data_IF_055780487000
#
_entry.id   IF_055780487000
#
_cell.length_a   1.000
_cell.length_b   1.000
_cell.length_c   1.000
_cell.angle_alpha   90.00
_cell.angle_beta   90.00
_cell.angle_gamma   90.00
#
_symmetry.space_group_name_H-M   'P 1'
#
loop_
_entity.id
_entity.type
_entity.pdbx_description
1 polymer ?
#
# COMPACT_ATOMS: atom_id res chain seq x y z
N UNK A 1 50.69 -39.64 -41.95
CA UNK A 1 49.18 -39.61 -41.48
C UNK A 1 49.18 -38.40 -40.43
N UNK A 2 48.92 -37.39 -40.79
CA UNK A 2 48.86 -36.52 -39.47
C UNK A 2 47.37 -35.98 -39.38
N UNK A 3 46.78 -36.49 -38.00
CA UNK A 3 45.25 -36.32 -37.75
C UNK A 3 45.27 -35.08 -37.31
N UNK A 4 44.72 -34.21 -37.55
CA UNK A 4 44.29 -32.44 -37.09
C UNK A 4 43.49 -32.59 -36.58
N UNK A 5 43.63 -32.09 -35.35
CA UNK A 5 42.41 -31.86 -33.93
C UNK A 5 41.78 -30.57 -34.48
N UNK A 6 40.78 -30.78 -34.55
CA UNK A 6 39.48 -29.22 -34.46
C UNK A 6 39.54 -29.59 -32.89
N UNK A 7 39.64 -28.13 -32.37
CA UNK A 7 39.19 -27.29 -31.08
C UNK A 7 38.10 -26.79 -31.15
N UNK A 8 36.96 -27.79 -30.81
CA UNK A 8 35.60 -26.58 -30.89
C UNK A 8 35.62 -25.59 -29.84
N UNK A 9 35.68 -23.95 -29.97
CA UNK A 9 35.50 -23.09 -29.28
C UNK A 9 33.74 -22.65 -29.81
N UNK A 10 33.38 -22.99 -28.09
CA UNK A 10 32.25 -22.75 -27.56
C UNK A 10 31.85 -21.07 -27.37
N UNK A 11 30.72 -20.84 -28.07
CA UNK A 11 30.82 -19.51 -28.66
C UNK A 11 29.59 -18.56 -27.48
N UNK A 12 30.13 -18.28 -26.40
CA UNK A 12 29.20 -17.71 -25.31
C UNK A 12 28.58 -16.39 -25.71
N UNK A 13 27.35 -16.50 -26.27
CA UNK A 13 26.67 -14.84 -26.88
C UNK A 13 25.59 -14.89 -25.26
N UNK A 14 26.39 -13.61 -24.55
CA UNK A 14 25.34 -13.02 -23.22
C UNK A 14 24.80 -12.12 -24.08
N UNK A 15 23.36 -12.00 -24.02
CA UNK A 15 22.68 -10.97 -24.35
C UNK A 15 22.19 -10.49 -23.39
N UNK A 16 22.65 -9.37 -22.71
CA UNK A 16 22.28 -7.76 -21.55
C UNK A 16 20.46 -7.89 -22.26
N UNK A 17 19.94 -8.67 -21.93
CA UNK A 17 18.53 -7.50 -21.99
C UNK A 17 17.55 -8.53 -21.48
N UNK A 18 17.06 -9.54 -20.21
CA UNK A 18 16.28 -10.58 -19.69
C UNK A 18 17.11 -11.85 -19.83
N UNK A 19 17.77 -12.21 -18.41
CA UNK A 19 18.38 -13.08 -18.02
C UNK A 19 17.90 -15.03 -18.34
N UNK A 20 17.90 -14.90 -19.74
CA UNK A 20 18.35 -16.16 -20.10
C UNK A 20 19.37 -16.70 -20.25
N UNK A 21 19.60 -17.85 -19.63
CA UNK A 21 21.04 -18.82 -19.99
C UNK A 21 21.09 -19.96 -20.69
N UNK A 22 21.46 -20.16 -21.91
CA UNK A 22 21.36 -20.77 -22.69
C UNK A 22 22.27 -22.06 -23.09
N UNK A 23 22.26 -22.95 -22.33
CA UNK A 23 23.42 -24.10 -22.49
C UNK A 23 22.90 -24.44 -23.49
N UNK A 24 24.26 -24.81 -24.60
CA UNK A 24 24.31 -25.73 -25.71
C UNK A 24 25.09 -26.83 -25.08
N UNK A 25 24.65 -27.97 -24.81
CA UNK A 25 25.25 -29.19 -25.02
C UNK A 25 25.87 -29.66 -26.41
N UNK A 26 27.02 -30.52 -26.51
CA UNK A 26 27.67 -31.04 -27.67
C UNK A 26 26.99 -32.23 -28.56
N UNK A 27 25.48 -32.58 -27.82
CA UNK A 27 24.79 -33.23 -28.63
C UNK A 27 23.50 -32.43 -29.36
N UNK A 28 23.90 -31.07 -29.27
CA UNK A 28 23.17 -30.49 -30.55
C UNK A 28 21.64 -30.18 -30.27
N UNK A 29 21.25 -30.37 -28.68
CA UNK A 29 19.77 -30.02 -27.82
C UNK A 29 19.36 -28.61 -27.27
N UNK A 30 19.81 -27.63 -27.74
CA UNK A 30 19.57 -26.22 -26.81
C UNK A 30 18.68 -26.18 -25.86
N UNK A 31 18.81 -26.35 -24.29
CA UNK A 31 17.91 -26.47 -23.66
C UNK A 31 18.10 -25.14 -22.87
N UNK A 32 17.06 -24.25 -23.46
CA UNK A 32 16.82 -22.44 -22.66
C UNK A 32 16.53 -23.25 -21.32
N UNK A 33 17.27 -23.35 -20.20
CA UNK A 33 16.68 -22.97 -18.29
C UNK A 33 16.89 -21.72 -18.12
N UNK A 34 15.79 -20.96 -17.99
CA UNK A 34 15.70 -19.98 -17.63
C UNK A 34 15.71 -19.73 -15.84
N UNK A 35 16.85 -18.90 -15.74
CA UNK A 35 17.53 -18.95 -14.15
C UNK A 35 16.55 -18.29 -13.10
N UNK A 36 15.48 -17.98 -14.02
CA UNK A 36 14.33 -18.17 -12.77
C UNK A 36 13.27 -18.99 -12.95
N UNK A 37 13.96 -20.43 -13.22
CA UNK A 37 13.05 -21.34 -12.63
C UNK A 37 12.57 -21.29 -10.89
N UNK A 38 11.41 -20.18 -10.70
CA UNK A 38 10.64 -20.13 -9.27
C UNK A 38 10.39 -21.52 -9.09
N UNK A 39 10.81 -22.21 -7.62
CA UNK A 39 10.62 -23.25 -7.70
C UNK A 39 8.61 -23.36 -6.79
N UNK A 40 7.80 -22.61 -7.44
CA UNK A 40 6.76 -21.78 -7.48
C UNK A 40 5.62 -23.28 -7.53
N UNK A 41 5.26 -23.96 -5.97
CA UNK A 41 4.08 -25.38 -6.49
C UNK A 41 2.86 -24.54 -7.37
N UNK A 42 2.90 -25.18 -7.77
CA UNK A 42 1.16 -25.17 -9.44
C UNK A 42 -0.01 -25.41 -8.74
N UNK A 43 -0.93 -25.05 -8.01
CA UNK A 43 -2.38 -24.87 -8.00
C UNK A 43 -2.92 -26.12 -8.66
N UNK A 44 -3.21 -27.11 -7.95
CA UNK A 44 -4.23 -27.92 -9.02
C UNK A 44 -5.57 -27.71 -9.34
N UNK A 45 -6.40 -26.54 -8.71
CA UNK A 45 -7.60 -25.86 -9.71
C UNK A 45 -8.22 -26.22 -8.62
N UNK A 46 -8.47 -27.45 -7.87
CA UNK A 46 -9.38 -27.65 -6.43
C UNK A 46 -9.69 -26.80 -5.54
N UNK A 47 -10.39 -26.11 -5.54
CA UNK A 47 -10.33 -25.10 -4.18
C UNK A 47 -10.54 -25.82 -2.98
N UNK A 48 -10.44 -25.65 -2.01
CA UNK A 48 -11.05 -25.96 -0.96
C UNK A 48 -10.85 -24.82 0.18
N UNK A 49 -11.88 -25.19 1.13
CA UNK A 49 -11.72 -24.13 2.38
C UNK A 49 -11.55 -24.78 3.85
N UNK A 50 -10.61 -24.22 4.53
CA UNK A 50 -10.08 -24.65 5.60
C UNK A 50 -10.74 -23.35 6.72
N UNK A 51 -11.11 -23.85 8.40
CA UNK A 51 -11.14 -22.90 9.30
C UNK A 51 -10.08 -23.40 10.31
N UNK A 52 -8.83 -21.92 10.69
CA UNK A 52 -8.29 -22.17 11.71
C UNK A 52 -8.56 -21.30 12.90
N UNK A 53 -8.12 -22.08 13.88
CA UNK A 53 -8.22 -21.11 15.48
C UNK A 53 -7.39 -19.78 15.49
N UNK A 54 -8.66 -18.98 16.01
CA UNK A 54 -7.76 -17.56 16.20
C UNK A 54 -8.58 -16.97 17.77
N UNK A 55 -7.17 -16.37 18.25
CA UNK A 55 -7.78 -16.04 19.32
C UNK A 55 -8.78 -14.49 19.23
N UNK A 56 -9.63 -14.32 20.14
CA UNK A 56 -10.07 -13.06 20.36
C UNK A 56 -9.35 -11.98 21.41
N UNK A 57 -7.80 -12.21 21.46
CA UNK A 57 -6.67 -11.49 22.08
C UNK A 57 -6.17 -10.83 20.81
N UNK A 58 -6.14 -11.31 19.62
CA UNK A 58 -5.69 -11.07 18.00
C UNK A 58 -6.47 -9.42 17.95
N UNK A 59 -5.37 -8.55 17.85
CA UNK A 59 -5.98 -7.19 17.47
C UNK A 59 -5.29 -6.36 16.13
N UNK A 60 -4.25 -7.46 15.85
CA UNK A 60 -3.44 -6.70 15.27
C UNK A 60 -3.41 -8.15 13.64
N UNK A 61 -2.83 -7.48 12.51
CA UNK A 61 -2.50 -8.58 11.32
C UNK A 61 -1.61 -8.42 10.70
N UNK A 62 -0.60 -8.96 9.97
CA UNK A 62 0.42 -8.76 9.38
C UNK A 62 0.53 -9.68 7.83
N UNK A 63 0.29 -9.39 6.80
CA UNK A 63 0.38 -9.83 6.01
C UNK A 63 1.63 -10.00 4.49
N UNK A 64 2.06 -11.39 4.31
CA UNK A 64 3.07 -11.65 3.87
C UNK A 64 2.82 -12.48 2.42
N UNK A 65 2.93 -11.60 1.38
CA UNK A 65 3.28 -11.93 -0.08
C UNK A 65 1.48 -11.68 -0.70
N UNK A 66 1.24 -12.63 -1.54
CA UNK A 66 -0.33 -11.89 -2.54
C UNK A 66 -1.41 -13.11 -2.40
N UNK A 67 -2.84 -11.97 -1.71
CA UNK A 67 -3.60 -12.67 -1.13
C UNK A 67 -4.29 -11.25 -0.97
N UNK A 68 -5.89 -11.94 -1.28
CA UNK A 68 -7.01 -11.24 -0.21
C UNK A 68 -7.47 -11.49 0.76
N UNK A 69 -7.66 -10.95 1.47
CA UNK A 69 -7.59 -10.39 2.97
C UNK A 69 -8.78 -9.86 3.29
N UNK A 70 -9.64 -10.28 3.98
CA UNK A 70 -11.05 -9.65 4.43
C UNK A 70 -11.04 -9.81 5.80
N UNK A 71 -10.71 -8.58 6.80
CA UNK A 71 -11.28 -7.86 7.85
C UNK A 71 -12.23 -7.97 8.26
N UNK A 72 -13.12 -8.53 9.36
CA UNK A 72 -14.64 -7.88 10.09
C UNK A 72 -14.28 -7.81 11.25
N UNK A 73 -14.36 -6.12 11.46
CA UNK A 73 -14.47 -6.20 13.30
C UNK A 73 -15.46 -5.93 13.78
N UNK A 74 -15.72 -6.53 15.06
CA UNK A 74 -16.91 -6.55 15.66
C UNK A 74 -17.61 -7.86 16.13
N UNK A 75 -17.00 -8.98 15.58
CA UNK A 75 -17.65 -9.88 16.08
C UNK A 75 -16.74 -11.02 16.32
N UNK A 76 -17.61 -12.09 16.75
CA UNK A 76 -16.74 -13.45 17.25
C UNK A 76 -15.66 -13.49 16.41
N UNK A 77 -14.46 -14.08 17.08
CA UNK A 77 -13.05 -14.39 16.27
C UNK A 77 -13.29 -15.54 15.73
N UNK A 78 -12.84 -15.64 13.97
CA UNK A 78 -13.06 -16.66 13.14
C UNK A 78 -11.81 -16.62 12.26
N UNK A 79 -11.27 -17.32 11.92
CA UNK A 79 -10.66 -17.41 10.74
C UNK A 79 -10.68 -18.41 10.14
N UNK A 80 -10.95 -18.05 8.30
CA UNK A 80 -11.07 -18.85 7.47
C UNK A 80 -9.97 -18.54 6.54
N UNK A 81 -9.62 -19.53 5.60
CA UNK A 81 -8.42 -19.67 4.32
C UNK A 81 -9.19 -20.80 3.34
N UNK A 82 -9.17 -20.14 2.21
CA UNK A 82 -9.55 -20.72 1.08
C UNK A 82 -8.49 -20.85 -0.03
N UNK A 83 -8.61 -21.73 -1.38
CA UNK A 83 -7.69 -21.42 -2.04
C UNK A 83 -7.50 -22.77 -2.49
N UNK A 84 -6.52 -22.80 -3.32
CA UNK A 84 -6.02 -24.57 -4.09
C UNK A 84 -5.98 -25.26 -3.42
N UNK A 85 -6.56 -26.90 -2.82
CA UNK A 85 -6.35 -27.80 -2.00
C UNK A 85 -4.33 -27.88 -1.22
N UNK A 86 -4.06 -27.80 -2.66
CA UNK A 86 -2.33 -28.33 -2.25
C UNK A 86 -1.59 -27.04 -2.08
N UNK A 87 -2.11 -25.90 -2.19
CA UNK A 87 -2.12 -24.82 -1.93
C UNK A 87 -1.88 -24.55 -0.35
N UNK A 88 -2.72 -24.62 0.13
CA UNK A 88 -3.32 -24.67 1.55
C UNK A 88 -2.70 -24.59 2.62
N UNK A 89 -1.88 -25.94 2.22
CA UNK A 89 -0.65 -25.95 3.59
C UNK A 89 0.26 -25.35 3.71
N UNK A 90 0.62 -24.68 2.39
CA UNK A 90 1.94 -23.62 2.63
C UNK A 90 0.98 -22.62 2.64
N UNK A 91 0.01 -21.68 2.88
CA UNK A 91 -0.43 -20.92 3.70
C UNK A 91 -0.39 -21.03 5.04
N UNK A 92 0.73 -20.61 5.57
CA UNK A 92 0.90 -20.64 7.07
C UNK A 92 0.06 -19.25 7.77
N UNK A 93 -0.08 -19.36 8.71
CA UNK A 93 -1.21 -18.70 9.91
C UNK A 93 -0.45 -18.60 10.85
N UNK A 94 -0.42 -17.85 11.87
CA UNK A 94 0.39 -17.67 13.04
C UNK A 94 -0.29 -16.74 14.22
N UNK A 95 -0.88 -16.82 15.20
CA UNK A 95 -1.63 -16.01 15.79
C UNK A 95 -0.92 -15.72 17.04
N UNK A 96 0.43 -15.55 17.59
CA UNK A 96 1.16 -15.53 19.02
C UNK A 96 1.01 -14.12 19.11
N UNK A 97 1.09 -13.62 20.39
CA UNK A 97 1.32 -12.28 20.57
C UNK A 97 0.07 -11.27 20.15
N UNK A 98 -0.79 -11.39 20.32
CA UNK A 98 -2.05 -10.90 19.69
C UNK A 98 -2.01 -10.41 18.40
N UNK A 99 -1.31 -10.59 17.11
CA UNK A 99 -0.79 -10.54 15.66
C UNK A 99 -1.43 -11.86 14.92
N UNK A 100 -2.19 -11.74 14.16
CA UNK A 100 -2.24 -12.56 13.57
C UNK A 100 -1.28 -12.72 12.00
N UNK A 101 -0.21 -13.10 12.01
CA UNK A 101 0.91 -13.12 10.92
C UNK A 101 0.15 -14.03 9.70
N UNK A 102 0.23 -13.83 8.12
CA UNK A 102 -0.61 -14.88 7.58
C UNK A 102 0.70 -14.87 6.31
N UNK A 103 1.32 -15.93 5.73
CA UNK A 103 2.05 -16.10 5.09
C UNK A 103 2.06 -16.98 4.02
N UNK A 104 2.55 -17.04 2.34
CA UNK A 104 2.90 -18.49 2.29
C UNK A 104 4.48 -18.77 1.93
N UNK A 105 4.64 -20.58 2.17
CA UNK A 105 5.71 -20.84 2.52
C UNK A 105 6.07 -21.35 1.38
N UNK A 106 7.31 -20.81 0.48
CA UNK A 106 8.06 -20.65 -0.58
C UNK A 106 7.03 -19.73 -1.77
N UNK A 107 7.31 -20.04 -3.23
CA UNK A 107 6.42 -19.35 -3.80
C UNK A 107 4.92 -20.18 -4.14
N UNK A 108 4.15 -19.74 -4.75
CA UNK A 108 3.08 -20.28 -5.53
C UNK A 108 2.49 -19.52 -6.49
N UNK A 109 2.29 -20.27 -7.38
CA UNK A 109 1.21 -19.80 -8.56
C UNK A 109 0.05 -20.42 -8.70
N UNK A 110 -1.17 -19.83 -8.76
CA UNK A 110 -1.91 -20.48 -8.97
C UNK A 110 -3.04 -19.27 -9.77
N UNK A 111 -4.57 -19.31 -10.43
CA UNK A 111 -5.69 -19.06 -10.83
C UNK A 111 -6.42 -18.85 -10.15
N UNK A 112 -6.14 -19.28 -8.74
CA UNK A 112 -7.47 -19.33 -7.81
C UNK A 112 -6.61 -18.36 -6.21
N UNK A 113 -7.01 -17.53 -6.68
CA UNK A 113 -6.24 -16.51 -5.32
C UNK A 113 -6.57 -17.09 -4.27
N UNK A 114 -5.30 -16.90 -3.65
CA UNK A 114 -5.72 -17.49 -1.98
C UNK A 114 -6.14 -16.46 -1.26
N UNK A 115 -7.30 -16.93 -0.65
CA UNK A 115 -8.24 -15.58 0.39
C UNK A 115 -8.25 -16.21 1.79
N UNK A 116 -8.00 -14.89 2.58
CA UNK A 116 -8.18 -15.05 3.82
C UNK A 116 -9.14 -14.29 4.75
N UNK A 117 -10.06 -14.66 5.13
CA UNK A 117 -11.56 -14.09 6.44
C UNK A 117 -10.91 -14.13 7.69
N UNK A 118 -10.79 -12.89 8.20
CA UNK A 118 -10.52 -12.75 9.62
C UNK A 118 -11.41 -12.01 9.87
N UNK A 119 -12.24 -12.48 11.26
CA UNK A 119 -13.23 -12.00 12.50
C UNK A 119 -12.35 -11.39 13.13
N UNK A 120 -12.49 -10.57 14.26
CA UNK A 120 -12.00 -9.92 15.35
C UNK A 120 -13.12 -9.38 16.27
N UNK A 121 -12.74 -8.88 17.45
CA UNK A 121 -13.66 -7.98 17.74
C UNK A 121 -13.04 -6.85 17.83
N UNK A 122 -11.79 -6.56 18.01
CA UNK A 122 -11.19 -5.69 17.73
C UNK A 122 -10.19 -5.36 17.11
N UNK A 123 -9.65 -4.56 16.11
CA UNK A 123 -8.49 -4.13 15.42
C UNK A 123 -7.67 -2.96 15.19
N UNK A 124 -6.65 -3.20 15.53
CA UNK A 124 -5.53 -1.70 16.27
C UNK A 124 -4.23 -1.32 14.89
N UNK A 125 -3.81 -2.72 14.52
CA UNK A 125 -2.81 -2.27 13.89
C UNK A 125 -3.00 -3.47 12.01
N UNK A 126 -2.86 -3.18 11.13
CA UNK A 126 -2.81 -3.87 10.22
C UNK A 126 -1.34 -4.27 9.33
N UNK A 127 -0.79 -4.68 9.15
CA UNK A 127 0.44 -4.18 8.32
C UNK A 127 0.77 -5.90 7.35
N UNK A 128 0.97 -4.93 6.31
CA UNK A 128 0.45 -6.02 4.84
C UNK A 128 1.93 -5.60 3.41
N UNK A 129 2.39 -7.04 3.11
CA UNK A 129 3.80 -6.86 2.37
C UNK A 129 3.49 -7.32 1.57
N UNK A 130 3.61 -6.89 0.17
CA UNK A 130 3.44 -7.30 -1.28
C UNK A 130 2.89 -7.07 -2.19
N UNK A 131 1.73 -7.71 -2.84
CA UNK A 131 0.64 -7.50 -3.45
C UNK A 131 -1.02 -8.09 -3.44
N UNK A 132 -1.84 -8.26 -3.98
CA UNK A 132 -3.19 -8.33 -3.72
C UNK A 132 -4.47 -6.97 -2.99
N UNK A 133 -5.39 -8.04 -2.55
CA UNK A 133 -6.20 -6.85 -1.81
C UNK A 133 -5.99 -7.35 -0.31
N UNK A 134 -6.56 -6.17 1.11
CA UNK A 134 -7.13 -6.02 1.75
C UNK A 134 -8.32 -5.45 2.18
N UNK A 135 -9.12 -5.96 2.36
CA UNK A 135 -10.33 -4.95 2.84
C UNK A 135 -10.98 -5.46 4.25
N UNK A 136 -10.77 -4.09 5.32
CA UNK A 136 -10.70 -3.73 6.60
C UNK A 136 -12.41 -3.15 6.42
N UNK A 137 -13.48 -3.84 7.69
CA UNK A 137 -14.46 -3.34 8.29
C UNK A 137 -15.15 -3.49 9.19
N UNK A 138 -15.97 -2.62 9.33
CA UNK A 138 -16.23 -2.45 10.74
C UNK A 138 -15.29 -1.89 12.00
N UNK A 139 -14.60 -1.14 11.75
CA UNK A 139 -13.51 -0.53 12.74
C UNK A 139 -14.57 0.50 13.60
N UNK A 140 -14.49 0.58 14.74
CA UNK A 140 -15.30 0.86 15.79
C UNK A 140 -14.55 1.95 16.79
N UNK A 141 -13.90 3.27 16.97
CA UNK A 141 -13.67 4.16 17.35
C UNK A 141 -12.74 4.29 18.14
N UNK A 142 -11.88 3.20 17.83
CA UNK A 142 -10.37 2.93 18.43
C UNK A 142 -9.15 3.90 17.35
N UNK A 143 -7.89 3.78 17.92
CA UNK A 143 -7.29 4.01 16.97
C UNK A 143 -6.37 2.79 15.61
N UNK A 144 -6.10 3.29 15.12
CA UNK A 144 -5.85 2.42 14.00
C UNK A 144 -4.62 2.85 13.17
N UNK A 145 -3.23 1.87 13.07
CA UNK A 145 -2.46 1.88 12.58
C UNK A 145 -2.34 1.22 11.41
N UNK A 146 -1.92 1.52 10.17
CA UNK A 146 -1.84 0.77 8.59
C UNK A 146 -0.15 0.73 8.05
N UNK A 147 0.15 -0.50 7.90
CA UNK A 147 1.35 0.05 6.83
C UNK A 147 1.91 -1.08 5.75
N UNK A 148 1.83 -0.22 4.78
CA UNK A 148 1.53 -0.71 3.40
C UNK A 148 3.03 -0.91 2.72
N UNK A 149 3.54 -2.36 2.50
CA UNK A 149 4.62 -1.67 1.43
C UNK A 149 4.49 -3.28 0.35
N UNK A 150 4.64 -2.63 -1.17
CA UNK A 150 4.38 -2.88 -2.02
C UNK A 150 3.18 -2.45 -3.18
N UNK A 151 2.64 -3.22 -3.65
CA UNK A 151 1.28 -2.86 -4.81
C UNK A 151 0.00 -3.10 -4.58
N UNK A 152 -0.12 -3.39 -2.73
CA UNK A 152 -1.36 -4.03 -2.56
C UNK A 152 -2.96 -2.96 -2.47
N UNK A 153 -3.55 -3.47 -2.94
CA UNK A 153 -5.26 -2.36 -3.13
C UNK A 153 -5.66 -2.57 -1.65
N UNK A 154 -6.07 -1.48 -1.32
CA UNK A 154 -6.65 -1.43 0.27
C UNK A 154 -8.29 -0.93 0.40
N UNK A 155 -9.34 -1.15 0.98
CA UNK A 155 -10.42 -0.60 1.03
C UNK A 155 -10.74 -0.58 2.72
N UNK A 156 -11.04 0.80 2.94
CA UNK A 156 -10.88 0.68 4.84
C UNK A 156 -12.25 1.05 4.85
N UNK A 157 -13.25 0.84 5.69
CA UNK A 157 -14.67 1.31 6.38
C UNK A 157 -14.66 1.07 8.02
N UNK A 158 -15.37 2.34 8.55
CA UNK A 158 -15.80 2.15 10.00
C UNK A 158 -15.29 3.60 10.24
N UNK A 159 -14.93 3.78 11.91
CA UNK A 159 -14.94 4.89 12.61
C UNK A 159 -13.31 4.49 13.72
N UNK A 160 -12.77 5.87 13.40
CA UNK A 160 -11.43 5.64 14.01
C UNK A 160 -11.39 7.01 15.48
N UNK A 161 -10.71 6.86 15.86
CA UNK A 161 -9.97 8.40 16.55
C UNK A 161 -9.36 8.70 16.25
N UNK A 162 -8.12 7.91 15.85
CA UNK A 162 -6.69 8.68 15.50
C UNK A 162 -6.74 7.14 14.21
N UNK A 163 -6.01 8.01 12.84
CA UNK A 163 -5.72 7.06 12.07
C UNK A 163 -4.52 7.34 11.41
N UNK A 164 -3.04 6.22 11.51
CA UNK A 164 -2.06 6.59 11.43
C UNK A 164 -1.76 5.48 9.88
N UNK A 165 -1.40 6.34 8.81
CA UNK A 165 -1.06 5.18 7.87
C UNK A 165 0.59 5.86 6.90
N UNK A 166 0.81 4.82 6.87
CA UNK A 166 1.72 4.57 5.78
C UNK A 166 1.99 3.43 4.72
N UNK A 167 2.00 4.40 3.23
CA UNK A 167 2.04 3.66 2.57
C UNK A 167 3.69 3.86 1.83
N UNK A 168 4.41 2.57 1.26
CA UNK A 168 5.25 2.38 0.63
C UNK A 168 5.26 2.08 -0.71
N UNK A 169 5.48 2.60 -1.89
CA UNK A 169 5.42 1.74 -3.11
C UNK A 169 4.52 2.39 -3.84
N UNK A 170 3.96 1.66 -4.60
CA UNK A 170 3.20 1.76 -5.66
C UNK A 170 1.36 1.48 -5.27
N UNK A 171 1.25 0.86 -4.37
CA UNK A 171 -0.20 0.75 -3.82
C UNK A 171 -1.20 1.85 -3.94
N UNK A 172 -2.89 1.28 -3.63
CA UNK A 172 -3.63 2.15 -3.86
C UNK A 172 -4.63 1.88 -2.49
N UNK A 173 -4.51 2.84 -1.59
CA UNK A 173 -5.89 3.08 -0.40
C UNK A 173 -6.77 3.94 -0.68
N UNK A 174 -8.20 2.94 -0.38
CA UNK A 174 -9.53 3.91 -0.34
C UNK A 174 -10.19 4.39 0.98
N UNK A 175 -9.80 5.13 1.61
CA UNK A 175 -10.42 5.20 3.01
C UNK A 175 -11.86 5.84 3.35
N UNK A 176 -12.32 6.25 1.83
CA UNK A 176 -13.67 6.92 1.57
C UNK A 176 -14.58 6.82 2.75
N UNK A 177 -14.69 5.63 3.26
CA UNK A 177 -15.87 5.06 4.00
C UNK A 177 -15.15 4.99 5.52
N UNK A 178 -13.90 5.97 5.80
CA UNK A 178 -13.96 5.52 6.69
C UNK A 178 -13.93 7.41 7.75
N UNK A 179 -14.60 7.19 8.71
CA UNK A 179 -14.51 7.90 9.66
C UNK A 179 -13.61 8.77 10.42
N UNK A 180 -12.67 9.85 10.38
CA UNK A 180 -11.52 9.73 11.62
C UNK A 180 -11.38 11.13 12.14
N UNK A 181 -11.20 11.23 13.45
CA UNK A 181 -10.77 12.77 13.91
C UNK A 181 -9.94 13.33 14.01
N UNK A 182 -8.67 12.38 13.40
CA UNK A 182 -7.14 13.29 13.53
C UNK A 182 -6.62 11.90 12.77
N UNK A 183 -6.10 12.53 11.48
CA UNK A 183 -4.92 11.55 10.74
C UNK A 183 -3.95 12.12 10.24
N UNK A 184 -2.96 11.09 10.55
CA UNK A 184 -1.54 11.31 9.79
C UNK A 184 -1.26 10.04 8.78
N UNK A 185 -1.09 10.70 7.82
CA UNK A 185 -1.06 9.72 6.77
C UNK A 185 0.76 10.35 5.81
N UNK A 186 1.39 9.20 5.53
CA UNK A 186 2.80 9.00 4.68
C UNK A 186 2.95 8.34 3.41
N UNK A 187 2.99 8.67 2.22
CA UNK A 187 3.27 8.24 1.18
C UNK A 187 4.05 8.65 0.29
N UNK A 188 5.43 7.48 0.32
CA UNK A 188 6.50 7.36 -0.37
C UNK A 188 6.22 6.92 -1.24
N UNK A 189 6.67 7.07 -2.67
CA UNK A 189 6.59 6.34 -3.99
C UNK A 189 5.59 7.00 -4.40
N UNK A 190 4.66 6.26 -5.57
CA UNK A 190 4.17 6.62 -6.56
C UNK A 190 2.42 6.11 -6.63
N UNK A 191 2.13 5.81 -5.12
CA UNK A 191 0.84 5.52 -4.91
C UNK A 191 -0.12 6.25 -5.17
N UNK A 192 -1.57 5.74 -4.77
CA UNK A 192 -2.56 6.80 -4.65
C UNK A 192 -3.15 6.38 -3.02
N UNK A 193 -3.50 7.59 -2.14
CA UNK A 193 -4.31 7.42 -1.08
C UNK A 193 -5.63 8.22 -1.16
N UNK A 194 -6.85 7.69 -0.62
CA UNK A 194 -8.11 8.42 -0.63
C UNK A 194 -8.47 8.07 0.38
N UNK A 195 -8.63 9.83 1.53
CA UNK A 195 -9.90 9.97 2.45
C UNK A 195 -10.67 10.25 2.57
N UNK A 196 -11.60 10.13 2.98
CA UNK A 196 -12.70 10.49 2.94
C UNK A 196 -13.25 10.91 4.48
N UNK A 197 -14.20 11.67 4.88
CA UNK A 197 -15.26 11.92 6.08
C UNK A 197 -14.42 12.33 7.32
N UNK A 198 -13.38 12.81 7.56
CA UNK A 198 -12.93 13.41 8.10
C UNK A 198 -13.26 14.57 8.73
N UNK A 199 -13.47 14.45 10.40
CA UNK A 199 -14.45 15.42 10.90
C UNK A 199 -13.53 15.59 11.92
N UNK A 200 -12.65 16.37 12.62
CA UNK A 200 -12.59 16.54 13.95
C UNK A 200 -10.79 17.52 13.97
N UNK A 201 -10.38 17.23 14.31
CA UNK A 201 -8.71 18.28 15.06
C UNK A 201 -7.91 18.06 13.66
N UNK A 202 -7.32 17.22 13.01
CA UNK A 202 -6.37 17.60 12.12
C UNK A 202 -6.03 16.29 11.21
N UNK A 203 -5.26 16.94 10.11
CA UNK A 203 -4.70 15.82 8.76
C UNK A 203 -3.36 16.43 8.92
N UNK A 204 -2.46 15.38 9.07
CA UNK A 204 -0.80 15.72 8.72
C UNK A 204 -0.62 14.67 7.35
N UNK A 205 -0.39 15.50 5.96
CA UNK A 205 -0.40 14.89 5.12
C UNK A 205 1.08 14.71 4.53
N UNK A 206 1.65 13.79 4.55
CA UNK A 206 3.23 13.87 3.77
C UNK A 206 3.87 12.72 2.48
N UNK A 207 3.62 13.35 1.60
CA UNK A 207 4.15 13.04 0.18
C UNK A 207 5.99 12.90 -0.33
N UNK A 208 6.08 11.53 -0.64
CA UNK A 208 7.36 11.81 -1.40
C UNK A 208 7.34 10.95 -2.40
N UNK A 209 7.98 11.46 -3.76
CA UNK A 209 8.23 11.06 -5.16
C UNK A 209 6.72 11.45 -5.95
N UNK A 210 5.67 10.85 -6.17
CA UNK A 210 5.08 10.78 -7.75
C UNK A 210 3.17 10.64 -7.15
N UNK A 211 3.56 10.62 -6.30
CA UNK A 211 1.89 9.87 -5.56
C UNK A 211 1.02 11.10 -5.23
N UNK A 212 -0.59 10.64 -5.56
CA UNK A 212 -1.80 11.05 -5.32
C UNK A 212 -2.28 10.78 -4.40
N UNK A 213 -2.80 12.05 -3.41
CA UNK A 213 -3.64 12.15 -2.44
C UNK A 213 -4.62 12.63 -2.48
N UNK A 214 -5.97 12.40 -2.21
CA UNK A 214 -7.21 13.17 -2.06
C UNK A 214 -7.71 13.46 -0.53
N UNK A 215 -8.20 13.87 0.14
CA UNK A 215 -9.24 13.97 0.82
C UNK A 215 -9.96 15.11 0.92
N UNK A 216 -11.41 14.76 2.10
CA UNK A 216 -12.64 15.42 2.21
C UNK A 216 -13.24 15.55 3.27
N UNK A 217 -13.90 16.46 3.55
CA UNK A 217 -14.55 16.60 5.18
C UNK A 217 -14.16 17.86 5.58
N UNK A 218 -13.97 17.82 6.99
CA UNK A 218 -13.84 19.50 7.92
C UNK A 218 -12.71 19.28 8.86
N UNK A 219 -11.63 20.01 9.04
CA UNK A 219 -10.42 19.76 10.43
C UNK A 219 -10.53 20.73 10.54
N UNK A 220 -9.48 21.57 12.01
CA UNK A 220 -9.31 22.37 12.47
C UNK A 220 -7.95 22.53 11.79
N UNK A 221 -6.72 21.56 11.60
CA UNK A 221 -5.73 22.09 11.26
C UNK A 221 -4.94 21.14 10.06
N UNK A 222 -4.73 21.68 8.77
CA UNK A 222 -4.25 20.72 7.94
C UNK A 222 -2.85 21.13 8.07
N UNK A 223 -1.75 20.44 7.62
CA UNK A 223 -0.64 20.09 7.70
C UNK A 223 -0.45 19.17 6.18
N UNK A 224 0.39 19.78 5.47
CA UNK A 224 0.65 19.04 4.72
C UNK A 224 2.23 19.21 4.09
N UNK A 225 2.98 18.30 3.50
CA UNK A 225 4.34 18.45 3.44
C UNK A 225 4.56 17.40 2.15
N UNK A 226 4.97 18.35 1.01
CA UNK A 226 5.24 17.71 -0.19
C UNK A 226 6.37 17.74 -0.99
N UNK A 227 7.46 16.40 -1.02
CA UNK A 227 8.68 16.70 -1.82
C UNK A 227 8.48 15.54 -2.70
N UNK A 228 8.57 16.08 -4.31
CA UNK A 228 9.31 15.76 -5.89
C UNK A 228 7.75 16.29 -6.60
N UNK A 229 7.25 15.04 -6.97
CA UNK A 229 6.28 15.11 -8.36
C UNK A 229 5.03 14.91 -8.50
N UNK A 230 4.58 14.74 -6.97
CA UNK A 230 3.29 14.38 -6.51
C UNK A 230 2.11 15.06 -6.45
N UNK A 231 0.67 14.58 -6.46
CA UNK A 231 -0.59 15.76 -6.02
C UNK A 231 -1.29 15.49 -4.92
N UNK A 232 -1.51 16.83 -4.62
CA UNK A 232 -2.57 16.56 -3.15
C UNK A 232 -3.62 17.59 -2.85
N UNK A 233 -4.59 16.87 -4.06
CA UNK A 233 -6.17 17.57 -4.04
C UNK A 233 -6.79 17.51 -2.88
N UNK A 234 -6.54 18.21 -2.19
CA UNK A 234 -7.62 18.68 -0.57
C UNK A 234 -8.63 19.97 -1.15
N UNK A 235 -9.34 20.35 -2.50
CA UNK A 235 -10.27 20.79 -2.40
C UNK A 235 -11.22 20.74 -1.76
N UNK A 236 -12.12 19.26 -1.34
CA UNK A 236 -12.69 18.40 -0.95
C UNK A 236 -13.20 18.77 0.70
N UNK A 237 -12.09 19.36 1.27
CA UNK A 237 -11.26 19.30 2.50
C UNK A 237 -11.86 20.74 3.12
N UNK A 238 -12.43 20.81 3.85
CA UNK A 238 -12.48 22.57 4.58
C UNK A 238 -11.12 22.54 5.72
N UNK A 239 -10.11 23.49 5.98
CA UNK A 239 -9.04 23.54 7.34
C UNK A 239 -9.54 24.77 7.47
N UNK A 240 -9.48 25.00 9.31
CA UNK A 240 -8.91 26.49 9.65
C UNK A 240 -8.10 26.52 9.40
N UNK A 241 -6.44 26.35 9.81
CA UNK A 241 -5.83 26.48 9.84
C UNK A 241 -4.90 25.36 9.07
N UNK A 242 -4.07 26.03 7.65
CA UNK A 242 -3.25 25.01 7.15
C UNK A 242 -1.38 25.84 6.86
N UNK A 243 -0.89 24.96 6.81
CA UNK A 243 0.60 24.59 7.05
C UNK A 243 0.79 23.67 5.57
N UNK A 244 1.45 24.23 4.84
CA UNK A 244 1.43 23.96 3.32
C UNK A 244 3.02 24.16 2.99
N UNK A 245 3.74 22.98 2.72
CA UNK A 245 5.21 22.96 2.16
C UNK A 245 5.33 21.93 1.20
N UNK A 246 5.62 22.82 -0.25
CA UNK A 246 6.12 21.97 -1.39
C UNK A 246 7.69 22.15 -1.72
N UNK A 247 8.40 21.10 -1.76
CA UNK A 247 9.66 21.37 -2.41
C UNK A 247 9.74 20.26 -4.01
N UNK A 248 10.11 20.36 -4.50
CA UNK A 248 9.94 19.89 -6.44
C UNK A 248 8.92 20.71 -7.09
N UNK A 249 8.12 19.41 -7.87
CA UNK A 249 7.35 20.26 -9.00
C UNK A 249 5.93 19.35 -8.67
N UNK A 250 5.62 19.01 -7.41
CA UNK A 250 4.20 18.82 -7.47
C UNK A 250 3.14 19.91 -7.15
N UNK A 251 2.49 19.75 -6.94
CA UNK A 251 0.75 20.28 -6.41
C UNK A 251 -0.04 19.96 -5.53
N UNK A 252 -0.40 21.22 -4.92
CA UNK A 252 -1.12 20.90 -3.50
C UNK A 252 -2.37 21.80 -3.81
N UNK A 253 -3.69 21.66 -3.57
CA UNK A 253 -5.06 22.17 -3.89
C UNK A 253 -5.36 22.10 -2.40
N UNK A 254 -6.02 23.09 -1.26
CA UNK A 254 -6.52 23.35 -0.66
C UNK A 254 -7.46 24.12 -0.04
N UNK A 255 -8.19 24.25 1.07
CA UNK A 255 -8.87 25.26 1.73
C UNK A 255 -8.73 25.67 2.93
N UNK A 256 -8.47 27.21 3.16
CA UNK A 256 -8.29 27.88 4.66
C UNK A 256 -9.06 28.90 5.11
N UNK A 257 -9.57 29.01 6.08
CA UNK A 257 -10.59 30.31 6.69
C UNK A 257 -9.92 30.81 7.73
N UNK A 258 -8.50 30.21 8.44
CA UNK A 258 -8.22 31.23 9.67
C UNK A 258 -6.37 31.54 9.29
N UNK A 259 -6.05 30.84 9.62
CA UNK A 259 -4.22 31.06 9.08
C UNK A 259 -4.21 30.13 8.37
N UNK A 260 -3.15 30.74 7.27
CA UNK A 260 -2.53 30.04 6.19
C UNK A 260 -1.09 30.22 6.50
N UNK A 261 -0.07 29.65 6.24
CA UNK A 261 1.14 29.45 6.04
C UNK A 261 1.50 28.70 4.68
N UNK A 262 2.28 29.26 3.93
CA UNK A 262 1.92 28.39 2.43
C UNK A 262 3.67 28.67 1.86
N UNK A 263 4.56 27.65 1.56
CA UNK A 263 5.91 28.22 0.99
C UNK A 263 5.82 26.80 -0.33
N UNK A 264 6.90 27.35 -1.30
CA UNK A 264 6.62 26.42 -2.19
C UNK A 264 8.23 26.77 -2.39
N UNK A 265 8.87 25.85 -2.66
CA UNK A 265 10.40 25.82 -3.17
C UNK A 265 10.67 24.56 -4.38
N UNK A 266 10.96 25.20 -5.43
CA UNK A 266 10.69 24.27 -7.01
C UNK A 266 9.86 24.93 -7.82
N UNK A 267 9.57 24.29 -8.80
CA UNK A 267 8.42 24.69 -9.91
C UNK A 267 7.27 24.17 -9.33
N UNK A 268 6.66 23.51 -7.97
CA UNK A 268 5.62 23.25 -7.56
C UNK A 268 4.53 24.36 -7.30
N UNK A 269 3.53 24.05 -7.22
CA UNK A 269 2.05 24.66 -7.43
C UNK A 269 1.30 25.03 -5.82
N UNK A 270 1.22 25.76 -5.26
CA UNK A 270 0.05 25.44 -4.24
C UNK A 270 -1.06 26.22 -4.69
N UNK A 271 -2.28 25.89 -4.60
CA UNK A 271 -3.40 26.85 -5.27
C UNK A 271 -4.20 26.43 -3.35
N UNK A 272 -4.53 28.02 -2.78
CA UNK A 272 -5.53 28.11 -1.58
C UNK A 272 -6.84 28.65 -1.63
N UNK A 273 -7.89 27.96 -1.71
CA UNK A 273 -9.05 28.50 -1.64
C UNK A 273 -9.80 29.19 -0.25
N UNK A 274 -10.37 30.12 -0.20
CA UNK A 274 -10.89 30.65 0.78
C UNK A 274 -10.32 32.20 1.21
N UNK A 275 -10.48 32.88 2.47
CA UNK A 275 -10.30 34.39 2.54
C UNK A 275 -9.89 33.83 3.79
N UNK A 276 -8.32 33.31 4.63
CA UNK A 276 -7.90 33.11 5.79
C UNK A 276 -7.49 34.71 6.16
N UNK A 277 -7.84 34.84 7.61
CA UNK A 277 -7.97 36.11 8.21
C UNK A 277 -6.26 36.14 8.50
N UNK A 278 -5.18 35.36 8.54
CA UNK A 278 -4.07 35.74 8.66
C UNK A 278 -3.37 34.99 7.68
N UNK A 279 -1.96 35.24 7.04
CA UNK A 279 -1.84 34.80 5.57
C UNK A 279 0.11 34.80 5.96
N UNK A 280 1.01 34.13 5.48
CA UNK A 280 2.38 33.92 5.22
C UNK A 280 2.15 33.11 4.46
N UNK A 281 3.25 33.65 3.21
CA UNK A 281 3.43 32.93 1.73
C UNK A 281 4.63 33.67 1.70
N UNK A 282 4.99 32.19 1.00
CA UNK A 282 6.31 32.80 0.22
C UNK A 282 6.55 31.53 -0.95
N UNK A 283 7.47 32.11 -1.65
CA UNK A 283 7.59 31.23 -3.17
C UNK A 283 6.70 32.18 -4.32
N UNK A 284 7.84 31.73 -5.61
CA UNK A 284 6.35 32.42 -6.80
C UNK A 284 5.32 31.51 -7.17
N UNK A 285 4.82 30.07 -6.83
CA UNK A 285 3.81 29.85 -7.28
C UNK A 285 2.89 29.16 -6.19
N UNK A 286 2.28 30.40 -5.12
CA UNK A 286 1.38 29.96 -4.45
C UNK A 286 0.26 31.40 -4.51
N UNK A 287 -0.39 30.54 -4.96
CA UNK A 287 -2.25 31.34 -5.11
C UNK A 287 -2.98 30.73 -4.22
N UNK A 288 -3.77 32.20 -3.76
CA UNK A 288 -4.51 32.16 -2.38
C UNK A 288 -6.27 32.68 -3.47
N UNK A 289 -6.97 32.17 -3.85
CA UNK A 289 -8.16 32.18 -4.05
C UNK A 289 -9.47 32.56 -3.40
N UNK A 290 -10.21 33.83 -3.58
CA UNK A 290 -11.26 33.99 -2.51
C UNK A 290 -12.17 33.65 -3.30
#
# INVERSE_FOLDING_TARGET
MRRLAFSSSALVLALIAGCAVIVVPEDGNAQIKSAFSSNAVQGNGQVATEQRAVSASVDGIDINGSMLVTVRVGQAPSLTVEGDSNLLPLLRTDASGGTLRVWTEGGVRTSNPLRVTLTVPQLRQAEANGSGRLQVTGLNGGDFDLRLNGSREVEIAGRVGRFDVRLNGSGSMNATALDSASTDATLNGSGRLQLGRLQGQSLGLELRGSGRATASGSVERLRVRLSGSGNADLAGLSSRDADISTNGSGSVTAKASGALVAGSNGSGSITVYGNPAQRSVSGKRVTVVQ
#
